data_IF_068535137474
#
_entry.id   IF_068535137474
#
_cell.length_a   1.000
_cell.length_b   1.000
_cell.length_c   1.000
_cell.angle_alpha   90.00
_cell.angle_beta   90.00
_cell.angle_gamma   90.00
#
_symmetry.space_group_name_H-M   'P 1'
#
loop_
_entity.id
_entity.type
_entity.pdbx_description
1 polymer ?
#
# COMPACT_ATOMS: atom_id res chain seq x y z
N UNK A 1 5.93 6.75 -17.37
CA UNK A 1 6.83 6.20 -15.99
C UNK A 1 5.87 5.63 -14.60
N UNK A 2 6.12 4.86 -13.97
CA UNK A 2 4.94 4.56 -13.13
C UNK A 2 5.44 5.19 -11.86
N UNK A 3 4.50 5.69 -11.04
CA UNK A 3 4.32 6.04 -9.38
C UNK A 3 3.81 5.42 -8.75
N UNK A 4 4.58 4.86 -7.31
CA UNK A 4 4.19 4.11 -6.65
C UNK A 4 4.23 4.68 -4.98
N UNK A 5 2.69 4.89 -4.50
CA UNK A 5 2.57 5.82 -3.26
C UNK A 5 2.79 4.42 -2.53
N UNK A 6 3.04 4.57 -1.24
CA UNK A 6 3.49 3.60 -0.26
C UNK A 6 2.96 4.31 1.04
N UNK A 7 2.31 3.27 1.80
CA UNK A 7 1.88 3.28 3.09
C UNK A 7 2.13 1.87 3.84
N UNK A 8 2.08 2.08 5.61
CA UNK A 8 1.60 1.18 6.11
C UNK A 8 0.93 0.54 7.11
N UNK A 9 0.53 -0.22 7.36
CA UNK A 9 -0.56 -0.67 8.70
C UNK A 9 0.12 -1.51 9.49
N UNK A 10 -0.10 -1.68 11.08
CA UNK A 10 0.78 -2.40 12.05
C UNK A 10 2.14 -1.31 12.39
N UNK A 11 3.28 -1.98 13.38
CA UNK A 11 4.31 -1.44 13.26
C UNK A 11 5.00 -2.79 13.15
N UNK A 12 6.16 -2.36 12.80
CA UNK A 12 7.50 -3.33 12.51
C UNK A 12 8.28 -4.19 14.07
N UNK A 13 7.70 -3.37 15.15
CA UNK A 13 8.85 -4.56 16.77
C UNK A 13 8.10 -5.51 16.25
N UNK A 14 9.18 -6.66 17.00
CA UNK A 14 8.71 -8.10 17.57
C UNK A 14 8.39 -8.04 19.21
N UNK A 15 9.64 -7.60 19.30
CA UNK A 15 9.34 -8.01 20.99
C UNK A 15 8.01 -6.98 21.81
N UNK A 16 7.33 -7.07 22.08
CA UNK A 16 6.05 -6.23 22.88
C UNK A 16 5.42 -5.77 21.68
N UNK A 17 5.57 -6.05 20.65
CA UNK A 17 4.32 -5.40 19.60
C UNK A 17 2.85 -5.15 19.92
N UNK A 18 2.04 -4.55 19.72
CA UNK A 18 0.66 -4.35 19.71
C UNK A 18 0.13 -5.15 18.62
N UNK A 19 0.73 -5.65 17.33
CA UNK A 19 0.16 -6.06 16.32
C UNK A 19 0.62 -7.39 15.88
N UNK A 20 -0.41 -7.99 15.61
CA UNK A 20 0.43 -9.63 14.94
C UNK A 20 1.13 -9.22 13.59
N UNK A 21 0.68 -8.36 12.26
CA UNK A 21 0.50 -8.01 11.29
C UNK A 21 1.43 -6.90 11.10
N UNK A 22 2.35 -7.11 10.11
CA UNK A 22 2.76 -6.19 9.49
C UNK A 22 2.13 -5.69 7.84
N UNK A 23 1.49 -4.76 7.53
CA UNK A 23 0.93 -4.26 6.21
C UNK A 23 1.65 -3.58 5.70
N UNK A 24 2.39 -3.59 4.27
CA UNK A 24 3.16 -2.58 3.65
C UNK A 24 2.20 -2.75 2.18
N UNK A 25 1.71 -1.32 1.81
CA UNK A 25 1.01 -1.51 0.49
C UNK A 25 1.57 0.03 -0.06
N UNK A 26 1.68 -0.56 -1.63
CA UNK A 26 2.21 0.28 -2.48
C UNK A 26 0.35 0.41 -3.87
N UNK A 27 0.13 1.47 -3.76
CA UNK A 27 -0.74 2.05 -5.18
C UNK A 27 0.10 2.38 -6.05
N UNK A 28 0.06 1.77 -7.09
CA UNK A 28 0.98 1.85 -8.62
C UNK A 28 0.10 2.37 -9.89
N UNK A 29 -0.23 3.65 -10.08
CA UNK A 29 -0.27 3.78 -11.76
C UNK A 29 0.46 4.14 -12.25
N UNK A 30 0.52 4.53 -13.55
CA UNK A 30 1.33 5.18 -14.83
C UNK A 30 0.88 6.63 -14.82
N UNK A 31 2.53 7.71 -15.23
CA UNK A 31 1.82 8.62 -15.01
C UNK A 31 0.91 9.79 -15.61
N UNK A 32 0.59 9.26 -17.21
CA UNK A 32 -0.40 9.10 -17.88
C UNK A 32 -2.09 9.48 -17.49
N UNK A 33 -2.09 8.67 -16.21
CA UNK A 33 -3.43 8.38 -15.13
C UNK A 33 -3.65 9.69 -14.50
N UNK A 34 -2.42 10.15 -13.80
CA UNK A 34 -1.99 10.88 -12.56
C UNK A 34 -3.03 11.90 -12.53
N UNK A 35 -3.55 12.95 -13.75
CA UNK A 35 -4.21 13.99 -13.13
C UNK A 35 -5.96 13.41 -12.76
N UNK A 36 -6.19 12.51 -13.94
CA UNK A 36 -8.03 11.75 -14.28
C UNK A 36 -7.89 11.27 -13.09
N UNK A 37 -7.05 10.42 -12.08
CA UNK A 37 -6.96 9.96 -10.97
C UNK A 37 -7.40 10.56 -9.60
N UNK A 38 -6.33 11.71 -9.86
CA UNK A 38 -6.80 13.13 -8.78
C UNK A 38 -8.10 13.49 -9.22
N UNK A 39 -8.31 14.03 -10.76
CA UNK A 39 -9.92 14.44 -10.39
C UNK A 39 -10.77 13.53 -10.19
N UNK A 40 -10.40 12.04 -10.10
CA UNK A 40 -11.49 11.12 -9.41
C UNK A 40 -11.67 11.46 -7.47
N UNK A 41 -10.12 11.35 -7.31
CA UNK A 41 -10.41 11.55 -5.72
C UNK A 41 -10.58 12.56 -5.51
N UNK A 42 -10.99 13.84 -6.07
CA UNK A 42 -11.24 15.17 -5.67
C UNK A 42 -12.84 15.38 -5.83
N UNK A 43 -13.38 14.39 -6.82
CA UNK A 43 -14.98 14.35 -7.32
C UNK A 43 -15.24 13.33 -6.05
N UNK A 44 -14.43 12.83 -5.70
CA UNK A 44 -15.16 11.93 -4.75
C UNK A 44 -15.25 12.86 -3.47
N UNK A 45 -14.16 13.10 -3.19
CA UNK A 45 -13.76 14.17 -2.15
C UNK A 45 -14.87 15.61 -1.90
N UNK A 46 -15.42 15.80 -2.54
CA UNK A 46 -16.43 16.81 -3.21
C UNK A 46 -17.93 16.18 -2.68
N UNK A 47 -18.08 14.76 -3.52
CA UNK A 47 -19.44 14.42 -2.82
C UNK A 47 -19.15 14.01 -1.29
N UNK A 48 -18.66 13.38 -0.82
CA UNK A 48 -18.00 13.07 0.78
C UNK A 48 -18.46 14.57 1.53
N UNK A 49 -17.87 15.79 1.32
CA UNK A 49 -18.37 16.65 1.84
C UNK A 49 -19.79 17.40 1.65
N UNK A 50 -20.21 17.04 0.38
CA UNK A 50 -21.64 17.32 0.37
C UNK A 50 -22.61 16.83 1.29
N UNK A 51 -22.25 15.40 1.57
CA UNK A 51 -23.07 14.02 1.89
C UNK A 51 -22.92 14.10 3.63
N UNK A 52 -21.31 14.59 3.49
CA UNK A 52 -21.58 14.49 5.25
C UNK A 52 -20.22 15.27 5.76
N UNK A 53 -20.28 16.71 5.25
CA UNK A 53 -19.46 17.59 6.33
C UNK A 53 -17.91 17.12 5.94
N UNK A 54 -17.22 16.20 5.64
CA UNK A 54 -16.03 16.20 5.43
C UNK A 54 -15.07 16.94 4.63
N UNK A 55 -14.52 18.29 4.83
CA UNK A 55 -13.71 19.10 4.15
C UNK A 55 -12.96 18.71 3.23
N UNK A 56 -12.51 19.46 2.53
CA UNK A 56 -11.68 18.67 1.43
C UNK A 56 -10.27 18.61 1.84
N UNK A 57 -9.53 19.18 2.90
CA UNK A 57 -8.31 19.64 3.34
C UNK A 57 -8.46 18.85 4.94
N UNK A 58 -9.56 18.28 5.21
CA UNK A 58 -9.18 17.30 6.37
C UNK A 58 -8.74 16.26 5.89
N UNK A 59 -7.79 15.80 6.52
CA UNK A 59 -6.85 14.06 6.30
C UNK A 59 -7.92 12.90 6.13
N UNK A 60 -7.54 12.53 5.51
CA UNK A 60 -8.56 10.76 5.63
C UNK A 60 -7.31 9.81 6.22
N UNK A 61 -7.21 9.82 7.35
CA UNK A 61 -6.41 8.93 8.06
C UNK A 61 -6.75 7.93 8.55
N UNK A 62 -6.95 6.84 7.65
CA UNK A 62 -8.25 5.52 7.71
C UNK A 62 -8.10 5.02 9.77
N UNK A 63 -7.13 4.66 9.88
CA UNK A 63 -7.33 4.21 11.37
C UNK A 63 -7.69 5.08 12.30
N UNK A 64 -7.44 6.52 12.55
CA UNK A 64 -7.70 7.58 12.76
C UNK A 64 -9.09 7.79 13.10
N UNK A 65 -9.25 8.07 11.39
CA UNK A 65 -10.82 8.66 11.31
C UNK A 65 -11.70 7.68 11.53
N UNK A 66 -11.48 6.17 11.55
CA UNK A 66 -12.49 5.34 12.08
C UNK A 66 -12.81 5.46 13.69
N UNK A 67 -11.52 5.56 14.58
CA UNK A 67 -11.63 5.36 16.01
C UNK A 67 -11.33 5.94 16.79
N UNK A 68 -10.43 7.08 16.35
CA UNK A 68 -9.96 8.45 17.29
C UNK A 68 -9.78 9.40 16.20
N UNK A 69 -11.22 10.22 15.88
CA UNK A 69 -11.00 11.27 14.50
C UNK A 69 -11.05 12.80 15.17
N UNK A 70 -10.13 12.19 16.41
CA UNK A 70 -10.19 14.29 16.73
C UNK A 70 -11.42 15.17 16.68
N UNK A 71 -11.41 16.44 17.47
CA UNK A 71 -12.59 16.97 17.72
C UNK A 71 -13.19 17.30 16.63
N UNK A 72 -12.64 17.58 15.33
CA UNK A 72 -13.27 18.90 14.16
C UNK A 72 -13.64 17.31 13.45
N UNK A 73 -13.69 16.09 13.36
CA UNK A 73 -14.59 14.92 12.44
C UNK A 73 -14.84 14.09 13.06
N UNK A 74 -14.85 14.27 14.26
CA UNK A 74 -16.14 13.61 15.59
C UNK A 74 -17.71 13.94 15.68
N UNK A 75 -17.64 15.09 14.78
CA UNK A 75 -18.98 15.63 14.32
C UNK A 75 -19.91 14.12 13.38
N UNK A 76 -18.55 13.75 12.57
CA UNK A 76 -19.03 12.56 11.60
C UNK A 76 -19.78 11.29 11.89
N UNK A 77 -20.77 10.96 12.43
CA UNK A 77 -20.90 9.66 13.34
C UNK A 77 -20.25 8.84 12.77
N UNK A 78 -19.98 7.26 13.80
CA UNK A 78 -18.40 6.22 13.30
C UNK A 78 -19.53 5.83 11.96
N UNK A 79 -20.56 5.27 11.98
CA UNK A 79 -21.33 4.58 10.79
C UNK A 79 -21.20 5.32 9.00
N UNK A 80 -21.18 6.45 9.53
CA UNK A 80 -20.80 7.71 8.31
C UNK A 80 -19.60 7.46 7.66
N UNK A 81 -18.83 7.53 9.08
CA UNK A 81 -16.86 7.25 8.86
C UNK A 81 -16.71 5.79 8.05
N UNK A 82 -17.70 5.35 8.46
CA UNK A 82 -17.41 3.67 8.20
C UNK A 82 -17.96 3.49 6.47
N UNK A 83 -18.93 4.05 6.47
CA UNK A 83 -19.99 4.31 4.97
C UNK A 83 -18.49 5.52 3.66
N UNK A 84 -18.16 6.27 4.17
CA UNK A 84 -16.86 7.03 3.44
C UNK A 84 -15.60 5.93 3.26
N UNK A 85 -15.07 5.09 4.06
CA UNK A 85 -14.15 4.22 3.61
C UNK A 85 -14.67 3.21 2.76
N UNK A 86 -16.25 2.90 2.43
CA UNK A 86 -16.43 2.12 1.93
C UNK A 86 -16.63 2.51 0.81
N UNK A 87 -17.13 3.84 0.14
CA UNK A 87 -17.53 4.92 -0.62
C UNK A 87 -15.88 4.91 -1.23
N UNK A 88 -14.57 5.24 -0.58
CA UNK A 88 -13.49 5.04 -1.03
C UNK A 88 -12.95 4.17 -1.72
N UNK A 89 -12.74 3.06 -0.89
CA UNK A 89 -12.48 2.14 -1.65
C UNK A 89 -13.78 1.05 -3.24
N UNK A 90 -14.93 1.86 -3.46
CA UNK A 90 -15.37 1.80 -4.28
C UNK A 90 -14.94 2.39 -5.71
N UNK A 91 -14.53 3.74 -4.95
CA UNK A 91 -13.72 4.65 -5.79
C UNK A 91 -12.88 4.47 -6.43
N UNK A 92 -11.56 3.61 -5.31
CA UNK A 92 -10.71 3.49 -6.03
C UNK A 92 -10.86 1.76 -7.02
N UNK A 93 -11.47 1.12 -7.02
CA UNK A 93 -11.95 0.20 -7.68
C UNK A 93 -12.20 0.38 -9.31
N UNK A 94 -12.48 1.88 -9.41
CA UNK A 94 -13.28 2.02 -10.64
C UNK A 94 -11.87 2.62 -11.62
N UNK A 95 -10.93 2.92 -10.64
CA UNK A 95 -9.96 3.16 -11.60
C UNK A 95 -9.41 2.20 -12.06
N UNK A 96 -9.78 1.40 -13.29
CA UNK A 96 -8.61 0.31 -13.91
C UNK A 96 -7.40 0.26 -13.85
N UNK A 97 -6.70 1.33 -14.33
CA UNK A 97 -5.33 1.06 -14.35
C UNK A 97 -4.40 1.60 -13.02
N UNK A 98 -5.10 1.09 -12.27
CA UNK A 98 -4.26 0.97 -10.81
C UNK A 98 -3.77 -0.19 -10.55
N UNK A 99 -2.81 -0.49 -9.78
CA UNK A 99 -2.38 -1.55 -9.64
C UNK A 99 -1.70 -1.27 -7.90
N UNK A 100 -2.10 -2.60 -7.20
CA UNK A 100 -2.03 -2.56 -5.85
C UNK A 100 -1.08 -3.44 -5.52
N UNK A 101 -0.07 -3.48 -4.73
CA UNK A 101 0.74 -4.65 -4.41
C UNK A 101 0.93 -4.61 -2.74
N UNK A 102 0.52 -5.72 -2.30
CA UNK A 102 0.37 -5.88 -1.01
C UNK A 102 1.15 -6.84 -0.45
N UNK A 103 2.45 -6.71 0.55
CA UNK A 103 3.14 -7.35 1.29
C UNK A 103 2.47 -7.46 2.60
N UNK A 104 2.68 -8.70 3.32
CA UNK A 104 2.13 -9.10 5.00
C UNK A 104 2.89 -9.75 5.49
N UNK A 105 3.63 -9.53 6.15
CA UNK A 105 4.36 -10.27 7.53
C UNK A 105 3.75 -10.48 8.73
N UNK A 106 3.66 -11.99 8.70
CA UNK A 106 2.94 -12.53 9.99
C UNK A 106 4.16 -12.56 10.99
N UNK A 107 3.97 -11.77 11.88
CA UNK A 107 5.10 -11.92 13.22
C UNK A 107 5.53 -12.72 13.96
N UNK A 108 4.02 -13.51 14.10
CA UNK A 108 3.60 -14.86 15.37
C UNK A 108 4.83 -16.00 14.88
N UNK A 109 5.69 -16.23 15.87
CA UNK A 109 6.80 -16.95 15.67
C UNK A 109 8.08 -16.42 15.29
N UNK A 110 8.26 -15.21 14.49
CA UNK A 110 9.35 -14.68 14.06
C UNK A 110 10.43 -14.44 15.34
N UNK A 111 11.79 -14.56 14.87
CA UNK A 111 13.03 -14.35 15.81
C UNK A 111 12.90 -13.03 16.16
N UNK A 112 13.22 -12.15 17.09
CA UNK A 112 13.32 -11.12 17.95
C UNK A 112 13.89 -9.95 17.48
N UNK A 113 14.86 -10.50 16.28
CA UNK A 113 16.04 -9.73 15.80
C UNK A 113 15.21 -9.73 14.02
N UNK A 114 14.72 -10.53 13.67
CA UNK A 114 13.58 -10.22 12.29
C UNK A 114 13.58 -8.93 12.05
N UNK A 115 14.05 -8.67 11.27
CA UNK A 115 14.17 -7.19 10.51
C UNK A 115 12.83 -6.98 9.70
N UNK A 116 11.50 -6.83 10.29
CA UNK A 116 10.28 -7.05 9.71
C UNK A 116 10.08 -5.35 8.46
N UNK A 117 10.69 -4.40 8.97
CA UNK A 117 10.96 -3.70 7.96
C UNK A 117 11.39 -3.52 6.74
N UNK A 118 12.88 -4.08 7.12
CA UNK A 118 14.01 -4.23 5.71
C UNK A 118 13.35 -4.97 4.76
N UNK A 119 12.54 -6.40 5.44
CA UNK A 119 12.22 -7.37 4.43
C UNK A 119 10.99 -7.37 3.56
N UNK A 120 10.04 -6.27 4.49
CA UNK A 120 8.61 -6.29 3.86
C UNK A 120 8.88 -4.93 2.38
N UNK A 121 9.64 -3.88 2.43
CA UNK A 121 10.46 -3.03 1.86
C UNK A 121 11.23 -3.46 0.82
N UNK A 122 12.21 -4.53 0.53
CA UNK A 122 12.90 -5.41 -0.10
C UNK A 122 11.55 -6.26 -1.15
N UNK A 123 10.86 -6.64 -0.17
CA UNK A 123 9.62 -7.70 -1.07
C UNK A 123 9.22 -6.42 -2.01
N UNK A 124 8.61 -5.72 -1.45
CA UNK A 124 7.47 -4.48 -1.97
C UNK A 124 8.53 -3.80 -3.49
N UNK A 125 9.79 -3.57 -3.23
CA UNK A 125 10.81 -2.67 -4.00
C UNK A 125 10.64 -4.16 -5.30
N UNK A 126 11.26 -4.91 -4.80
CA UNK A 126 11.94 -6.08 -5.90
C UNK A 126 10.14 -6.69 -6.63
N UNK A 127 9.22 -6.54 -5.57
CA UNK A 127 7.68 -6.79 -6.54
C UNK A 127 7.49 -5.54 -7.43
N UNK A 128 7.75 -4.32 -7.29
CA UNK A 128 7.87 -3.32 -8.01
C UNK A 128 8.42 -3.15 -9.51
N UNK A 129 9.65 -3.89 -8.97
CA UNK A 129 10.77 -3.64 -10.17
C UNK A 129 10.19 -4.72 -11.46
N UNK A 130 10.05 -6.19 -10.52
CA UNK A 130 9.93 -7.05 -11.35
C UNK A 130 8.85 -6.87 -12.46
N UNK A 131 7.84 -6.37 -11.71
CA UNK A 131 6.55 -5.87 -12.80
C UNK A 131 6.48 -5.12 -13.93
N UNK A 132 7.39 -4.37 -13.63
CA UNK A 132 7.92 -2.90 -14.67
C UNK A 132 8.62 -3.96 -15.12
N UNK A 133 9.50 -4.90 -15.18
CA UNK A 133 10.56 -5.60 -15.71
C UNK A 133 9.82 -6.33 -17.35
N UNK A 134 8.75 -6.88 -16.68
CA UNK A 134 7.96 -7.50 -17.47
C UNK A 134 6.58 -7.07 -17.98
N UNK A 135 6.69 -5.85 -18.15
CA UNK A 135 5.45 -4.94 -18.41
C UNK A 135 4.02 -5.34 -18.11
N UNK A 136 3.91 -6.06 -16.88
CA UNK A 136 2.56 -6.67 -16.23
C UNK A 136 1.95 -5.91 -15.61
N UNK A 137 2.10 -4.22 -15.50
CA UNK A 137 1.57 -3.25 -14.73
C UNK A 137 0.18 -2.73 -16.23
N UNK A 138 -0.72 -2.76 -15.41
CA UNK A 138 -1.70 -1.81 -16.67
C UNK A 138 -1.11 -0.65 -16.99
N UNK A 139 -1.47 -0.39 -18.73
CA UNK A 139 -0.47 1.24 -19.32
C UNK A 139 0.13 0.84 -20.63
N UNK A 140 0.96 1.37 -20.89
CA UNK A 140 2.27 1.16 -22.01
C UNK A 140 2.62 -0.32 -21.45
N UNK A 141 2.56 -1.01 -22.27
CA UNK A 141 3.54 -2.01 -21.90
C UNK A 141 5.32 -1.90 -22.85
N UNK A 142 5.56 -0.40 -22.46
CA UNK A 142 6.93 -0.39 -22.81
C UNK A 142 8.19 -0.67 -22.34
N UNK A 143 9.62 -1.63 -22.70
CA UNK A 143 10.12 -1.52 -22.35
C UNK A 143 11.17 -0.67 -20.92
N UNK A 144 11.64 0.00 -21.84
CA UNK A 144 11.87 1.17 -20.86
C UNK A 144 11.48 2.60 -19.77
N UNK A 145 10.29 1.48 -19.42
CA UNK A 145 9.32 2.42 -18.17
C UNK A 145 10.10 2.41 -17.13
N UNK A 146 10.04 3.56 -16.12
CA UNK A 146 10.82 3.43 -15.18
C UNK A 146 9.23 3.56 -13.94
N UNK A 147 10.23 3.69 -12.94
CA UNK A 147 9.43 4.00 -11.57
C UNK A 147 9.81 4.97 -10.69
N UNK A 148 8.99 5.74 -10.11
CA UNK A 148 9.23 6.35 -8.82
C UNK A 148 8.95 6.05 -7.29
N UNK A 149 9.06 5.97 -6.03
CA UNK A 149 8.90 5.92 -4.95
C UNK A 149 8.33 7.44 -4.00
N UNK A 150 6.88 7.08 -3.82
CA UNK A 150 6.48 8.15 -3.18
C UNK A 150 5.71 7.28 -1.87
N UNK A 151 6.58 7.02 -0.76
CA UNK A 151 6.55 6.52 0.74
C UNK A 151 6.03 7.66 1.57
N UNK A 152 4.76 7.32 2.55
CA UNK A 152 4.55 8.44 3.45
C UNK A 152 5.68 8.64 4.55
N UNK A 153 5.77 9.48 5.49
CA UNK A 153 7.04 9.79 6.46
C UNK A 153 7.23 8.18 7.34
N UNK A 154 7.98 7.69 7.00
CA UNK A 154 8.40 6.29 8.02
C UNK A 154 10.06 6.50 8.81
N UNK A 155 10.65 5.62 8.31
CA UNK A 155 12.42 5.60 8.77
C UNK A 155 13.03 5.86 6.99
N UNK A 156 12.60 6.99 7.17
CA UNK A 156 13.28 7.81 5.22
C UNK A 156 14.26 7.01 5.20
N UNK A 157 15.84 7.30 6.48
CA UNK A 157 16.89 6.77 6.58
C UNK A 157 17.03 5.77 6.13
N UNK A 158 16.83 5.49 6.62
CA UNK A 158 16.75 3.36 6.43
C UNK A 158 16.49 2.92 4.94
N UNK A 159 15.36 3.40 5.22
CA UNK A 159 14.68 3.24 3.41
C UNK A 159 15.51 3.61 2.19
N UNK A 160 16.48 4.94 2.49
CA UNK A 160 16.83 5.22 1.57
C UNK A 160 18.04 4.25 1.10
N UNK A 161 19.15 4.41 2.13
CA UNK A 161 19.86 3.00 2.49
C UNK A 161 19.48 1.84 2.16
N UNK A 162 18.32 1.47 2.19
CA UNK A 162 18.14 0.03 1.71
C UNK A 162 17.54 0.37 0.09
N UNK A 163 17.22 1.52 -0.58
CA UNK A 163 16.52 1.40 -1.71
C UNK A 163 18.72 1.55 -3.01
N UNK A 164 19.29 2.24 -2.48
CA UNK A 164 20.74 2.46 -2.68
C UNK A 164 21.41 0.88 -2.58
N UNK A 165 20.82 0.35 -1.26
CA UNK A 165 21.93 -1.23 -1.22
C UNK A 165 21.59 -1.82 -2.45
N UNK A 166 20.02 -2.04 -2.61
CA UNK A 166 19.32 -2.58 -3.63
C UNK A 166 20.15 -2.92 -5.40
N UNK A 167 20.28 -1.24 -5.50
CA UNK A 167 20.90 -0.92 -6.64
C UNK A 167 22.37 -1.57 -6.96
N UNK A 168 23.35 -2.00 -6.17
CA UNK A 168 24.27 -2.73 -5.79
C UNK A 168 24.81 -4.25 -5.91
N UNK A 169 23.62 -4.72 -4.39
CA UNK A 169 23.38 -5.98 -4.19
C UNK A 169 21.38 -5.65 -3.59
N UNK A 170 21.26 -6.82 -4.23
CA UNK A 170 19.69 -7.51 -4.14
C UNK A 170 19.78 -9.06 -4.04
N UNK A 171 20.21 -9.85 -3.08
CA UNK A 171 19.95 -11.53 -2.98
C UNK A 171 18.71 -11.84 -3.17
N UNK A 172 18.37 -12.43 -3.79
CA UNK A 172 16.55 -13.20 -3.80
C UNK A 172 16.80 -14.19 -4.22
N UNK A 173 16.10 -15.10 -3.17
CA UNK A 173 16.41 -16.80 -3.54
C UNK A 173 16.30 -17.29 -4.88
N UNK A 174 16.78 -18.31 -5.32
CA UNK A 174 16.35 -19.09 -6.25
C UNK A 174 15.08 -19.21 -6.26
N UNK A 175 14.46 -19.70 -7.41
CA UNK A 175 13.52 -20.37 -7.81
C UNK A 175 13.78 -21.95 -7.42
N UNK A 176 13.06 -22.88 -6.95
CA UNK A 176 13.06 -23.86 -6.30
C UNK A 176 13.46 -24.99 -7.68
N UNK A 177 13.44 -25.01 -8.58
CA UNK A 177 13.52 -25.39 -10.32
C UNK A 177 15.18 -25.04 -10.35
N UNK A 178 16.26 -23.98 -9.73
CA UNK A 178 17.27 -23.95 -10.12
C UNK A 178 18.38 -24.22 -8.72
N UNK A 179 17.87 -24.91 -7.83
CA UNK A 179 18.31 -25.53 -6.62
C UNK A 179 18.38 -24.64 -5.18
N UNK A 180 19.04 -24.57 -4.93
CA UNK A 180 19.14 -24.00 -3.38
C UNK A 180 20.52 -22.39 -3.27
N UNK A 181 19.99 -21.46 -2.70
CA UNK A 181 21.19 -20.38 -2.81
C UNK A 181 19.97 -18.91 -3.32
N UNK A 182 21.12 -17.89 -3.62
CA UNK A 182 20.33 -16.68 -3.54
C UNK A 182 21.48 -16.07 -5.44
N UNK A 183 20.62 -15.40 -6.26
CA UNK A 183 20.91 -14.45 -6.84
C UNK A 183 20.95 -13.37 -6.90
N UNK A 184 21.95 -12.33 -7.34
CA UNK A 184 21.73 -11.05 -7.28
C UNK A 184 21.03 -10.83 -7.90
N UNK A 185 19.80 -10.22 -7.82
CA UNK A 185 19.05 -9.22 -8.65
C UNK A 185 18.89 -7.30 -8.21
N UNK A 186 19.78 -6.73 -9.20
CA UNK A 186 19.81 -5.10 -8.85
C UNK A 186 18.39 -4.74 -9.38
N UNK A 187 18.68 -3.96 -8.56
CA UNK A 187 16.98 -2.56 -8.95
C UNK A 187 17.49 -1.86 -10.14
N UNK A 188 17.27 -1.58 -11.54
CA UNK A 188 17.45 -0.52 -12.36
C UNK A 188 16.44 0.13 -12.94
N UNK A 189 15.51 -0.26 -12.65
CA UNK A 189 14.00 0.21 -13.23
C UNK A 189 13.64 1.50 -12.58
N UNK A 190 13.62 1.48 -11.14
CA UNK A 190 13.88 2.54 -10.19
C UNK A 190 14.65 3.56 -10.08
N UNK A 191 14.05 4.64 -10.34
CA UNK A 191 14.84 6.09 -10.71
C UNK A 191 14.82 6.70 -9.07
N UNK A 192 15.81 7.84 -8.91
CA UNK A 192 16.01 8.49 -7.77
C UNK A 192 15.87 7.69 -6.37
N UNK A 193 16.14 8.68 -5.39
CA UNK A 193 15.64 8.32 -4.16
C UNK A 193 14.31 8.20 -3.72
N UNK A 194 13.87 7.72 -2.66
CA UNK A 194 12.20 7.56 -2.00
C UNK A 194 12.04 9.28 -1.93
N UNK A 195 11.01 9.55 -2.30
CA UNK A 195 10.61 10.79 -2.33
C UNK A 195 8.91 11.20 -1.36
N UNK A 196 9.53 10.73 -0.22
CA UNK A 196 8.76 10.89 0.82
C UNK A 196 7.23 12.33 0.64
N UNK A 197 6.74 11.86 1.30
CA UNK A 197 4.93 12.59 1.07
C UNK A 197 4.60 12.65 2.37
N UNK A 198 4.13 13.82 2.66
CA UNK A 198 2.91 14.17 4.16
C UNK A 198 1.81 13.52 3.48
N UNK A 199 1.28 12.57 3.74
CA UNK A 199 -0.57 11.99 4.13
C UNK A 199 -1.46 13.42 3.66
N UNK A 200 -0.98 14.40 4.72
CA UNK A 200 -2.07 15.74 4.87
C UNK A 200 -2.31 16.00 3.64
N UNK A 201 -1.39 16.27 2.56
CA UNK A 201 -1.09 16.81 1.48
C UNK A 201 -1.33 16.49 0.50
N UNK A 202 -1.50 14.69 0.35
CA UNK A 202 -1.54 13.88 -0.67
C UNK A 202 -2.88 12.85 -0.73
N UNK A 203 -3.81 13.43 -1.27
CA UNK A 203 -4.93 12.20 -1.86
C UNK A 203 -4.86 11.07 -1.97
N UNK A 204 -3.26 10.65 -2.71
CA UNK A 204 -2.83 9.42 -3.42
C UNK A 204 -1.73 8.35 -1.97
N UNK A 205 -1.69 8.90 -1.08
CA UNK A 205 -0.69 8.83 -0.16
C UNK A 205 -2.01 8.37 1.24
N UNK A 206 -3.13 9.23 1.02
CA UNK A 206 -4.39 8.83 1.80
C UNK A 206 -5.16 7.70 1.04
N UNK A 207 -5.03 7.74 0.23
CA UNK A 207 -5.52 6.65 -0.79
C UNK A 207 -4.64 4.96 -0.55
N UNK A 208 -3.75 4.84 -0.73
CA UNK A 208 -2.62 3.66 -0.56
C UNK A 208 -2.57 3.62 1.33
N UNK A 209 -2.71 4.45 1.77
CA UNK A 209 -3.17 4.26 3.43
C UNK A 209 -4.33 3.58 3.85
N UNK A 210 -5.72 3.92 3.57
CA UNK A 210 -6.88 3.08 3.21
C UNK A 210 -6.66 1.84 3.06
N UNK A 211 -5.82 1.50 1.95
CA UNK A 211 -6.06 0.08 1.12
C UNK A 211 -5.09 -0.82 2.20
N UNK A 212 -4.16 0.07 3.10
CA UNK A 212 -2.84 -0.82 4.00
C UNK A 212 -4.20 -1.18 5.29
N UNK A 213 -4.78 -0.02 5.49
CA UNK A 213 -5.92 0.09 6.96
C UNK A 213 -6.76 -1.20 6.54
N UNK A 214 -7.25 -1.17 4.97
CA UNK A 214 -8.56 -2.46 5.30
C UNK A 214 -7.84 -3.43 4.88
N UNK A 215 -6.45 -4.31 4.21
CA UNK A 215 -5.94 -5.17 4.72
C UNK A 215 -5.89 -5.89 5.69
N UNK A 216 -5.48 -5.00 6.29
CA UNK A 216 -5.11 -5.41 8.23
C UNK A 216 -6.16 -5.63 8.50
N UNK A 217 -7.27 -4.66 8.69
CA UNK A 217 -8.77 -5.34 8.99
C UNK A 217 -9.16 -6.13 8.55
N UNK A 218 -8.94 -7.05 7.24
CA UNK A 218 -9.14 -8.25 6.72
C UNK A 218 -8.37 -9.21 7.21
N UNK A 219 -7.27 -9.17 7.23
CA UNK A 219 -6.76 -10.24 8.72
C UNK A 219 -6.83 -10.57 9.55
N UNK A 220 -7.05 -9.52 10.69
CA UNK A 220 -7.25 -8.49 11.90
C UNK A 220 -8.60 -7.96 12.41
N UNK A 221 -9.85 -8.12 12.19
CA UNK A 221 -10.43 -7.14 12.23
C UNK A 221 -10.62 -6.49 13.53
N UNK A 222 -10.98 -5.48 13.85
CA UNK A 222 -11.67 -5.13 15.27
C UNK A 222 -12.74 -5.64 15.20
N UNK A 223 -13.35 -5.34 16.60
CA UNK A 223 -14.92 -5.68 17.23
C UNK A 223 -16.25 -5.03 16.27
N UNK A 224 -15.62 -3.61 16.50
CA UNK A 224 -16.49 -2.55 15.00
C UNK A 224 -16.51 -2.84 13.71
N UNK A 225 -15.02 -3.61 13.50
CA UNK A 225 -15.22 -4.34 11.71
C UNK A 225 -16.05 -5.28 11.48
N UNK A 226 -16.00 -6.30 12.13
CA UNK A 226 -16.14 -7.38 12.36
C UNK A 226 -17.75 -7.14 12.36
N UNK A 227 -18.61 -6.48 13.62
CA UNK A 227 -20.11 -6.21 13.80
C UNK A 227 -20.45 -5.44 12.27
N UNK A 228 -19.95 -5.03 11.64
CA UNK A 228 -20.25 -3.92 10.90
C UNK A 228 -20.02 -4.78 9.22
N UNK A 229 -19.39 -6.02 9.03
CA UNK A 229 -18.82 -7.08 8.04
C UNK A 229 -17.59 -6.28 7.19
N UNK A 230 -17.31 -4.59 7.92
CA UNK A 230 -15.93 -3.87 7.26
C UNK A 230 -14.95 -4.60 7.06
N UNK A 231 -14.55 -5.90 7.55
CA UNK A 231 -13.71 -6.49 7.39
C UNK A 231 -12.99 -7.06 5.92
N UNK A 232 -14.54 -7.04 4.99
CA UNK A 232 -14.81 -7.65 4.03
C UNK A 232 -14.71 -6.29 2.68
N UNK A 233 -14.53 -5.35 3.64
CA UNK A 233 -14.26 -3.89 2.63
C UNK A 233 -12.79 -4.35 1.88
N UNK A 234 -12.04 -5.11 1.47
CA UNK A 234 -10.46 -4.85 1.08
C UNK A 234 -11.01 -5.98 0.06
N UNK A 235 -11.61 -6.62 -0.19
CA UNK A 235 -12.16 -7.50 -1.38
C UNK A 235 -12.98 -6.90 -2.44
N UNK A 236 -13.42 -5.23 -2.42
CA UNK A 236 -13.84 -4.14 -2.90
C UNK A 236 -13.10 -3.82 -3.93
N UNK A 237 -11.39 -3.75 -3.79
CA UNK A 237 -10.24 -3.53 -4.43
C UNK A 237 -10.05 -5.06 -5.54
N UNK A 238 -10.35 -6.09 -5.39
CA UNK A 238 -10.06 -7.20 -6.42
C UNK A 238 -9.80 -6.89 -7.74
N UNK A 239 -10.31 -5.54 -8.42
CA UNK A 239 -10.11 -5.71 -9.64
C UNK A 239 -9.11 -4.79 -9.87
N UNK A 240 -8.41 -4.45 -8.67
CA UNK A 240 -7.48 -3.34 -9.13
C UNK A 240 -5.79 -4.14 -8.40
N UNK A 241 -6.10 -5.05 -8.04
CA UNK A 241 -5.16 -6.14 -6.94
C UNK A 241 -4.20 -6.23 -8.26
N UNK A 242 -2.61 -6.50 -7.70
CA UNK A 242 -1.70 -7.09 -8.45
C UNK A 242 -1.50 -8.61 -8.64
N UNK A 243 -2.36 -9.47 -8.84
CA UNK A 243 -2.38 -10.56 -8.82
C UNK A 243 -0.85 -11.59 -9.37
N UNK A 244 -0.15 -11.28 -10.37
CA UNK A 244 1.00 -11.39 -10.60
C UNK A 244 2.44 -11.33 -9.73
N UNK A 245 1.87 -10.15 -8.50
CA UNK A 245 2.92 -10.12 -7.55
C UNK A 245 3.33 -11.16 -6.85
N UNK A 246 2.38 -12.37 -6.56
CA UNK A 246 2.22 -13.25 -5.37
C UNK A 246 1.88 -14.86 -6.41
N UNK A 247 2.50 -15.51 -7.15
CA UNK A 247 1.40 -16.87 -7.71
C UNK A 247 1.13 -17.63 -6.61
N UNK A 248 1.55 -17.47 -5.24
CA UNK A 248 0.72 -18.15 -3.72
C UNK A 248 0.03 -17.65 -3.08
N UNK A 249 -0.82 -16.61 -3.63
CA UNK A 249 -2.02 -16.25 -3.13
C UNK A 249 -3.08 -15.43 -4.78
N UNK A 250 -3.84 -16.02 -4.65
CA UNK A 250 -5.05 -15.76 -5.70
C UNK A 250 -5.24 -13.98 -5.90
N UNK A 251 -4.66 -13.23 -4.96
CA UNK A 251 -4.88 -11.99 -4.52
C UNK A 251 -3.52 -11.18 -4.68
N UNK A 252 -2.72 -11.81 -5.22
CA UNK A 252 -1.04 -11.63 -5.21
C UNK A 252 -0.57 -11.16 -4.12
N UNK A 253 -1.00 -11.32 -2.59
CA UNK A 253 -0.52 -10.81 -1.74
C UNK A 253 0.68 -11.39 -1.03
N UNK A 254 1.99 -10.89 -1.06
CA UNK A 254 2.99 -11.49 -0.76
C UNK A 254 2.90 -11.45 1.03
N UNK A 255 3.51 -12.98 0.96
CA UNK A 255 3.18 -13.16 2.75
C UNK A 255 4.84 -13.47 3.14
N UNK A 256 5.37 -13.02 4.22
CA UNK A 256 6.53 -13.35 4.54
C UNK A 256 6.87 -14.02 5.83
#
# INVERSE_FOLDING_TARGET
MYLMYVDESGDCGIVNSPTRYFVLTGLVMHELRWQVYLNTLLDFRRAVKAKYGLRLRDELHAAAFLSHPGELLNRIPRHDRLAIIREFADTLATMADLSLINIVVDKQGKAADYDVFGLAWRALIQRFENTLSWCNFPGPANPDERGMLFPDHTDDKKLTLLLRQMRHYNPVPNQAAYGTGYRNLVIGKIIEDPNFRDSGHSYFVQAVDLVAFLLYQHLVPSAYMRKKSGQNYFLRLDPILCKVASSQDPRGIVRL
#
